data_IF_275227943606
#
_entry.id   IF_275227943606
#
_cell.length_a   1.000
_cell.length_b   1.000
_cell.length_c   1.000
_cell.angle_alpha   90.00
_cell.angle_beta   90.00
_cell.angle_gamma   90.00
#
_symmetry.space_group_name_H-M   'P 1'
#
loop_
_entity.id
_entity.type
_entity.pdbx_description
1 polymer ?
#
# COMPACT_ATOMS: atom_id res chain seq x y z
N UNK A 1 3.86 -12.98 32.01
CA UNK A 1 3.09 -14.19 31.50
C UNK A 1 2.04 -12.98 30.43
N UNK A 2 2.42 -12.63 29.12
CA UNK A 2 1.38 -12.01 28.06
C UNK A 2 2.29 -12.35 26.96
N UNK A 3 3.15 -13.55 26.21
CA UNK A 3 3.54 -13.44 25.61
C UNK A 3 2.89 -15.03 24.64
N UNK A 4 1.96 -15.33 24.74
CA UNK A 4 1.50 -16.30 24.29
C UNK A 4 0.25 -16.34 23.77
N UNK A 5 -0.43 -15.55 22.96
CA UNK A 5 -1.72 -15.43 21.85
C UNK A 5 -2.19 -14.49 21.15
N UNK A 6 -1.16 -14.43 19.96
CA UNK A 6 -1.95 -14.57 18.38
C UNK A 6 -1.14 -14.75 16.88
N UNK A 7 0.19 -14.87 17.25
CA UNK A 7 0.90 -15.24 16.13
C UNK A 7 2.12 -15.92 17.02
N UNK A 8 2.48 -16.80 15.81
CA UNK A 8 3.71 -17.75 16.21
C UNK A 8 5.46 -17.10 16.59
N UNK A 9 6.05 -17.43 16.47
CA UNK A 9 7.58 -16.99 16.32
C UNK A 9 8.00 -16.75 15.17
N UNK A 10 7.00 -16.52 13.86
CA UNK A 10 7.04 -16.51 12.47
C UNK A 10 7.75 -14.66 11.97
N UNK A 11 8.93 -14.59 11.67
CA UNK A 11 9.20 -13.48 11.26
C UNK A 11 9.50 -13.27 9.75
N UNK A 12 7.91 -13.07 9.14
CA UNK A 12 7.31 -12.82 7.89
C UNK A 12 8.18 -11.82 7.39
N UNK A 13 8.77 -10.78 8.24
CA UNK A 13 9.42 -9.49 7.68
C UNK A 13 10.47 -9.56 7.58
N UNK A 14 11.41 -10.50 8.68
CA UNK A 14 12.71 -11.13 7.93
C UNK A 14 12.80 -11.83 6.93
N UNK A 15 11.88 -12.77 7.05
CA UNK A 15 12.01 -14.20 6.08
C UNK A 15 12.10 -13.57 4.63
N UNK A 16 11.06 -12.26 4.36
CA UNK A 16 11.20 -11.40 3.04
C UNK A 16 12.47 -10.83 2.69
N UNK A 17 12.97 -10.30 3.47
CA UNK A 17 14.13 -9.70 3.31
C UNK A 17 15.14 -10.54 2.98
N UNK A 18 15.28 -11.99 3.87
CA UNK A 18 16.47 -12.71 3.45
C UNK A 18 15.79 -13.48 2.09
N UNK A 19 14.61 -13.35 1.57
CA UNK A 19 14.35 -14.32 0.37
C UNK A 19 14.37 -13.07 -1.02
N UNK A 20 14.60 -11.54 -0.71
CA UNK A 20 15.24 -10.82 -1.86
C UNK A 20 16.53 -10.91 -1.75
N UNK A 21 17.48 -10.61 -0.57
CA UNK A 21 18.66 -10.94 -0.35
C UNK A 21 18.92 -12.30 -1.60
N UNK A 22 18.69 -13.47 -1.18
CA UNK A 22 19.06 -14.93 -1.32
C UNK A 22 18.74 -14.75 -3.38
N UNK A 23 17.36 -13.76 -3.87
CA UNK A 23 16.82 -14.06 -4.95
C UNK A 23 18.09 -13.12 -5.64
N UNK A 24 18.65 -11.70 -5.64
CA UNK A 24 19.13 -10.91 -6.29
C UNK A 24 20.52 -11.24 -6.23
N UNK A 25 20.93 -12.25 -5.08
CA UNK A 25 22.56 -12.79 -5.03
C UNK A 25 22.10 -13.95 -6.12
N UNK A 26 21.21 -14.56 -6.72
CA UNK A 26 21.35 -16.11 -7.53
C UNK A 26 20.84 -15.61 -8.90
N UNK A 27 20.09 -14.32 -9.14
CA UNK A 27 19.86 -13.73 -10.47
C UNK A 27 20.24 -12.46 -10.55
N UNK A 28 20.49 -12.72 -12.11
CA UNK A 28 20.55 -10.79 -12.28
C UNK A 28 19.19 -9.82 -12.33
N UNK A 29 18.77 -9.74 -11.00
CA UNK A 29 17.96 -8.54 -10.53
C UNK A 29 18.96 -7.07 -10.65
N UNK A 30 17.80 -6.18 -11.60
CA UNK A 30 18.10 -5.25 -11.45
C UNK A 30 18.16 -4.48 -9.91
N UNK A 31 18.71 -3.96 -9.03
CA UNK A 31 18.82 -3.85 -7.39
C UNK A 31 18.27 -2.23 -7.56
N UNK A 32 18.31 -1.57 -8.34
CA UNK A 32 17.63 -0.40 -8.47
C UNK A 32 16.34 0.12 -8.64
N UNK A 33 15.81 -1.64 -8.79
CA UNK A 33 14.28 -1.42 -9.15
C UNK A 33 13.50 -2.95 -8.86
N UNK A 34 13.63 -2.48 -7.21
CA UNK A 34 12.95 -3.42 -6.21
C UNK A 34 11.52 -3.36 -6.01
N UNK A 35 10.52 -3.54 -5.91
CA UNK A 35 9.17 -2.99 -5.25
C UNK A 35 8.69 -3.90 -4.71
N UNK A 36 7.92 -3.95 -3.47
CA UNK A 36 6.30 -4.55 -2.65
C UNK A 36 5.55 -3.97 -3.11
N UNK A 37 4.46 -5.37 -3.31
CA UNK A 37 3.31 -5.12 -4.02
C UNK A 37 2.38 -5.75 -3.36
N UNK A 38 0.81 -5.62 -3.00
CA UNK A 38 0.25 -6.85 -2.37
C UNK A 38 -0.99 -6.32 -2.32
N UNK A 39 -2.05 -7.31 -2.05
CA UNK A 39 -3.63 -7.23 -1.74
C UNK A 39 -3.95 -7.19 -0.59
N UNK A 40 -5.24 -6.93 0.04
CA UNK A 40 -5.41 -7.21 1.52
C UNK A 40 -4.22 -7.03 2.46
N UNK A 41 -4.26 -8.06 3.52
CA UNK A 41 -3.03 -8.34 4.35
C UNK A 41 -1.93 -8.61 3.43
N UNK A 42 -1.67 -8.67 2.31
CA UNK A 42 0.02 -8.32 1.10
C UNK A 42 0.64 -6.78 1.42
N UNK A 43 -1.04 -6.46 0.98
CA UNK A 43 -0.92 -4.73 1.12
C UNK A 43 -0.30 -3.80 2.75
N UNK A 44 -0.96 -4.75 3.52
CA UNK A 44 -0.07 -4.62 4.99
C UNK A 44 1.36 -4.69 5.08
N UNK A 45 1.13 -5.86 4.48
CA UNK A 45 3.09 -5.97 4.23
C UNK A 45 3.93 -5.39 3.64
N UNK A 46 2.85 -4.62 2.80
CA UNK A 46 3.62 -3.51 1.30
C UNK A 46 4.49 -2.84 1.98
N UNK A 47 2.75 -2.45 2.67
CA UNK A 47 3.58 -0.99 3.65
C UNK A 47 4.22 -1.33 4.76
N UNK A 48 4.50 -1.75 5.67
CA UNK A 48 5.62 -2.72 6.48
C UNK A 48 6.66 -2.23 5.79
N UNK A 49 6.82 -3.19 4.92
CA UNK A 49 8.28 -3.08 4.03
C UNK A 49 8.52 -2.13 3.77
N UNK A 50 7.58 -1.39 3.39
CA UNK A 50 8.43 0.27 2.77
C UNK A 50 8.84 1.06 3.91
N UNK A 51 8.01 0.97 5.12
CA UNK A 51 7.84 1.51 5.89
C UNK A 51 9.33 1.39 6.97
N UNK A 52 9.75 0.07 7.06
CA UNK A 52 10.87 -0.43 7.72
C UNK A 52 12.04 -0.86 7.33
N UNK A 53 12.25 -0.70 5.65
CA UNK A 53 13.06 -1.24 4.77
C UNK A 53 13.16 -0.26 3.57
N UNK A 54 12.58 1.10 3.79
CA UNK A 54 13.03 1.91 2.55
C UNK A 54 14.10 1.78 1.33
N UNK A 55 15.73 1.33 2.40
CA UNK A 55 16.64 1.30 1.71
C UNK A 55 16.74 0.89 0.45
N UNK A 56 15.72 -0.11 0.91
CA UNK A 56 15.54 -1.49 -0.36
C UNK A 56 14.97 -1.25 -1.71
N UNK A 57 13.57 -0.22 -1.08
CA UNK A 57 12.82 -0.26 -2.37
C UNK A 57 12.77 0.85 -2.89
N UNK A 58 12.79 1.14 -4.42
CA UNK A 58 12.19 2.11 -5.19
C UNK A 58 10.92 2.81 -5.23
N UNK A 59 10.28 2.16 -4.53
CA UNK A 59 8.79 3.06 -4.52
C UNK A 59 7.77 1.54 -4.32
N UNK A 60 7.01 1.80 -3.63
CA UNK A 60 5.62 0.84 -3.24
C UNK A 60 4.16 0.81 -3.53
N UNK A 61 3.72 -0.07 -3.64
CA UNK A 61 2.63 -0.01 -3.96
C UNK A 61 1.25 -1.63 -3.68
N UNK A 62 0.20 -0.83 -3.37
CA UNK A 62 -0.84 -1.86 -2.95
C UNK A 62 -2.54 -1.45 -2.70
N UNK A 63 -3.38 -2.33 -2.99
CA UNK A 63 -4.84 -2.01 -2.43
C UNK A 63 -4.95 -3.35 -1.48
N UNK A 64 -6.47 -2.44 -0.80
CA UNK A 64 -7.55 -2.64 0.08
C UNK A 64 -6.86 -3.67 1.64
N UNK A 65 -5.73 -2.07 2.23
CA UNK A 65 -5.38 -2.31 3.30
C UNK A 65 -4.67 -1.37 3.62
N UNK A 66 -5.00 -0.93 4.99
CA UNK A 66 -3.97 0.21 5.63
C UNK A 66 -3.31 -0.13 6.77
N UNK A 67 -2.36 0.93 7.01
CA UNK A 67 -0.72 1.11 7.71
C UNK A 67 -0.89 1.84 9.03
N UNK A 68 -0.59 1.64 10.16
CA UNK A 68 -0.40 2.72 10.96
C UNK A 68 0.46 2.59 12.33
N UNK A 69 1.95 1.70 11.60
CA UNK A 69 2.61 1.80 12.35
C UNK A 69 3.80 2.92 12.03
N UNK A 70 4.81 3.45 13.11
CA UNK A 70 5.66 4.37 13.31
C UNK A 70 6.74 3.64 11.87
N UNK A 71 7.61 4.59 11.01
CA UNK A 71 8.08 4.24 10.30
C UNK A 71 9.68 3.87 10.68
N UNK A 72 10.48 2.85 10.75
CA UNK A 72 12.01 3.28 11.49
C UNK A 72 12.14 4.11 11.18
N UNK A 73 13.47 4.68 12.13
CA UNK A 73 14.08 5.81 12.92
C UNK A 73 15.40 6.12 11.43
N UNK A 74 15.63 5.06 10.36
CA UNK A 74 16.51 5.01 9.17
C UNK A 74 15.70 5.60 7.95
N UNK A 75 14.58 5.43 7.99
CA UNK A 75 13.20 5.54 6.58
C UNK A 75 13.62 7.31 6.65
N UNK A 76 13.63 6.68 4.89
CA UNK A 76 14.02 7.88 3.90
C UNK A 76 12.47 7.64 2.85
N UNK A 77 11.88 8.61 2.28
CA UNK A 77 10.69 8.99 1.69
C UNK A 77 11.22 8.12 0.30
N UNK A 78 10.07 7.23 0.02
CA UNK A 78 9.98 6.72 -1.25
C UNK A 78 8.55 6.92 -1.91
N UNK A 79 8.11 6.98 -2.83
CA UNK A 79 6.93 7.22 -4.03
C UNK A 79 6.17 5.65 -3.35
N UNK A 80 4.93 5.94 -2.86
CA UNK A 80 3.95 5.10 -2.29
C UNK A 80 2.30 5.52 -3.10
N UNK A 81 1.98 4.42 -3.36
CA UNK A 81 0.46 4.59 -4.36
C UNK A 81 -0.33 3.27 -3.52
N UNK A 82 -1.48 4.14 -3.26
CA UNK A 82 -2.48 2.92 -2.76
C UNK A 82 -4.03 2.33 -3.76
N UNK A 83 -4.27 1.56 -3.32
CA UNK A 83 -5.92 1.68 -4.31
C UNK A 83 -7.17 0.83 -3.24
N UNK A 84 -7.82 1.94 -3.06
CA UNK A 84 -8.97 1.34 -2.03
C UNK A 84 -10.18 1.44 -2.66
N UNK A 85 -10.97 0.43 -2.50
CA UNK A 85 -12.80 0.13 -2.90
C UNK A 85 -13.84 1.02 -2.20
N UNK A 86 -14.40 1.96 -2.75
CA UNK A 86 -15.35 2.67 -1.71
C UNK A 86 -16.19 2.03 -0.81
N UNK A 87 -16.96 0.88 -1.94
CA UNK A 87 -17.66 0.03 -1.15
C UNK A 87 -17.31 -1.43 -0.51
N UNK A 88 -15.80 -1.23 -0.28
CA UNK A 88 -15.29 -2.26 0.52
C UNK A 88 -15.74 -2.44 1.73
N UNK A 89 -16.25 -4.22 1.57
CA UNK A 89 -17.28 -4.59 2.71
C UNK A 89 -16.21 -5.60 4.12
N UNK A 90 -15.41 -5.56 3.62
CA UNK A 90 -14.18 -5.61 5.23
C UNK A 90 -13.37 -5.07 5.27
N UNK A 91 -12.56 -4.65 4.24
CA UNK A 91 -11.54 -3.47 4.80
C UNK A 91 -12.00 -1.88 4.48
N UNK A 92 -12.87 -1.44 5.47
CA UNK A 92 -13.85 -0.23 5.20
C UNK A 92 -13.28 0.83 4.78
N UNK A 93 -14.15 1.67 3.77
CA UNK A 93 -13.32 2.97 3.34
C UNK A 93 -12.92 4.00 4.15
N UNK A 94 -13.50 4.60 4.94
CA UNK A 94 -13.56 5.22 6.35
C UNK A 94 -12.66 4.79 7.45
N UNK A 95 -12.56 3.28 7.77
CA UNK A 95 -11.88 2.57 8.54
C UNK A 95 -11.20 1.18 8.91
N UNK A 96 -10.58 0.78 9.44
CA UNK A 96 -10.07 -0.28 9.66
C UNK A 96 -11.00 -1.22 10.70
N UNK A 97 -11.47 -0.17 11.79
CA UNK A 97 -12.16 -0.83 13.16
C UNK A 97 -12.98 -2.32 12.76
N UNK A 98 -13.38 -2.76 11.97
CA UNK A 98 -14.24 -4.06 11.67
C UNK A 98 -12.83 -5.23 11.39
N UNK A 99 -12.07 -5.00 10.74
CA UNK A 99 -10.93 -6.16 11.04
C UNK A 99 -9.74 -5.80 11.78
N UNK A 100 -9.58 -4.80 12.05
CA UNK A 100 -8.63 -4.42 13.18
C UNK A 100 -8.70 -5.08 14.18
N UNK A 101 -10.23 -5.23 15.15
CA UNK A 101 -9.88 -6.11 15.97
C UNK A 101 -9.80 -7.33 15.73
N UNK A 102 -9.80 -8.13 14.81
CA UNK A 102 -9.54 -9.55 14.10
C UNK A 102 -8.25 -9.90 13.99
N UNK A 103 -7.46 -8.06 13.88
CA UNK A 103 -5.85 -8.49 13.92
C UNK A 103 -5.08 -7.79 15.56
N UNK A 104 -5.78 -8.02 16.34
CA UNK A 104 -5.52 -7.29 17.76
C UNK A 104 -5.51 -5.39 17.59
N UNK A 105 -5.89 -5.26 16.78
CA UNK A 105 -5.78 -3.51 16.91
C UNK A 105 -6.47 -2.87 18.09
N UNK A 106 -6.69 -3.07 19.39
CA UNK A 106 -7.34 -2.62 19.97
C UNK A 106 -7.21 -0.79 20.56
N UNK A 107 -6.13 -0.08 19.91
CA UNK A 107 -6.27 1.16 19.54
C UNK A 107 -7.21 1.84 18.83
N UNK A 108 -7.72 2.72 19.36
CA UNK A 108 -8.89 3.34 18.58
C UNK A 108 -8.25 4.37 17.57
N UNK A 109 -7.30 5.21 17.87
CA UNK A 109 -6.77 5.67 16.90
C UNK A 109 -6.07 5.03 15.54
N UNK A 110 -5.58 3.83 15.85
CA UNK A 110 -5.12 3.13 14.85
C UNK A 110 -6.32 2.23 13.98
N UNK A 111 -7.57 1.92 14.93
CA UNK A 111 -8.55 1.32 14.42
C UNK A 111 -9.57 2.22 13.41
N UNK A 112 -9.39 3.64 13.21
CA UNK A 112 -10.24 5.05 12.76
C UNK A 112 -9.10 5.06 11.71
N UNK A 113 -8.37 4.85 10.81
CA UNK A 113 -7.45 4.88 9.98
C UNK A 113 -7.93 3.97 8.84
N UNK A 114 -8.55 4.98 8.00
CA UNK A 114 -9.21 4.82 6.79
C UNK A 114 -8.66 4.84 5.32
N UNK A 115 -8.76 5.08 3.93
CA UNK A 115 -7.92 5.19 3.17
C UNK A 115 -7.78 6.36 3.08
N UNK A 116 -8.30 7.54 3.17
CA UNK A 116 -7.86 9.03 2.98
C UNK A 116 -6.62 8.80 4.08
N UNK A 117 -7.14 8.75 5.54
CA UNK A 117 -6.24 8.80 6.58
C UNK A 117 -4.50 7.93 6.45
N UNK A 118 -4.69 6.91 5.73
CA UNK A 118 -3.39 6.76 5.34
C UNK A 118 -2.42 7.18 4.21
N UNK A 119 -3.82 7.58 2.86
CA UNK A 119 -2.83 8.41 2.19
C UNK A 119 -2.40 9.87 3.05
N UNK A 120 -2.99 10.06 3.86
CA UNK A 120 -2.10 11.50 4.48
C UNK A 120 -1.43 11.16 5.20
N UNK A 121 -0.97 10.62 6.18
CA UNK A 121 0.00 9.58 6.95
C UNK A 121 0.97 9.34 6.06
N UNK A 122 0.81 8.81 4.97
CA UNK A 122 2.12 8.27 3.72
C UNK A 122 2.37 10.08 3.52
N UNK A 123 1.63 10.29 3.06
CA UNK A 123 2.45 12.32 2.40
C UNK A 123 2.96 13.39 3.31
N UNK A 124 2.89 12.67 5.13
CA UNK A 124 3.30 13.30 6.52
C UNK A 124 4.14 12.88 6.34
N UNK A 125 4.78 11.00 6.13
CA UNK A 125 5.77 10.31 6.42
C UNK A 125 6.91 10.72 4.94
N UNK A 126 6.34 11.19 4.05
CA UNK A 126 6.97 11.52 2.43
C UNK A 126 7.67 12.88 3.08
N UNK A 127 6.91 13.98 3.51
CA UNK A 127 7.26 15.07 4.21
C UNK A 127 6.63 16.04 2.51
N UNK A 128 5.65 15.78 2.04
CA UNK A 128 4.60 16.22 1.42
C UNK A 128 4.47 17.59 1.45
N UNK A 129 4.41 18.54 0.47
CA UNK A 129 4.20 19.98 0.46
C UNK A 129 2.62 19.75 0.05
N UNK A 130 1.97 21.19 0.37
CA UNK A 130 0.57 21.57 -0.12
C UNK A 130 -0.80 21.25 1.17
N UNK A 131 -1.44 22.00 1.14
CA UNK A 131 -2.75 21.59 1.83
C UNK A 131 -3.70 20.55 1.46
N UNK A 132 -3.65 20.33 0.55
CA UNK A 132 -4.68 19.62 -0.24
C UNK A 132 -3.90 18.51 -1.57
N UNK A 133 -4.36 17.79 -1.49
CA UNK A 133 -3.82 16.56 -2.51
C UNK A 133 -4.49 17.00 -3.85
N UNK A 134 -3.83 17.03 -5.09
CA UNK A 134 -4.20 17.35 -6.23
C UNK A 134 -5.31 16.48 -7.21
N UNK A 135 -6.65 16.24 -7.58
CA UNK A 135 -6.97 15.33 -8.68
C UNK A 135 -6.27 15.36 -9.94
N UNK A 136 -5.61 14.41 -9.76
CA UNK A 136 -4.82 14.54 -11.41
C UNK A 136 -5.61 13.41 -12.40
N UNK A 137 -6.31 12.69 -11.68
CA UNK A 137 -7.35 11.79 -12.95
C UNK A 137 -8.52 11.56 -12.40
N UNK A 138 -9.75 12.00 -13.27
CA UNK A 138 -11.09 11.72 -13.01
C UNK A 138 -11.73 11.12 -14.09
N UNK A 139 -12.30 10.13 -13.65
CA UNK A 139 -12.93 8.81 -14.49
C UNK A 139 -14.55 8.81 -13.88
N UNK A 140 -15.45 7.84 -14.53
CA UNK A 140 -16.85 8.04 -13.95
C UNK A 140 -17.19 6.76 -12.64
N UNK A 141 -15.77 6.08 -12.68
CA UNK A 141 -15.54 5.05 -11.74
C UNK A 141 -14.76 4.94 -10.96
N UNK A 142 -13.47 5.59 -11.07
CA UNK A 142 -12.84 6.21 -9.96
C UNK A 142 -11.78 7.60 -10.10
N UNK A 143 -11.40 8.12 -9.03
CA UNK A 143 -10.42 9.30 -8.91
C UNK A 143 -9.23 8.56 -8.55
N UNK A 144 -8.25 9.54 -8.91
CA UNK A 144 -6.35 9.46 -8.44
C UNK A 144 -5.93 11.02 -7.84
N UNK A 145 -5.75 10.66 -7.05
CA UNK A 145 -5.52 12.19 -5.72
C UNK A 145 -3.73 11.99 -5.48
N UNK A 146 -2.90 13.17 -5.52
CA UNK A 146 -2.17 13.15 -5.36
C UNK A 146 -0.98 14.13 -5.15
N UNK A 147 -0.44 13.95 -3.72
CA UNK A 147 0.98 14.36 -3.57
C UNK A 147 2.00 14.80 -4.44
N UNK A 148 2.63 15.94 -5.22
CA UNK A 148 3.17 15.04 -6.20
C UNK A 148 4.44 16.13 -5.87
N UNK A 149 4.84 16.70 -4.75
CA UNK A 149 5.83 17.31 -4.38
C UNK A 149 6.42 17.16 -2.74
N UNK A 150 7.34 15.97 -3.26
CA UNK A 150 7.69 14.97 -1.32
C UNK A 150 9.10 15.15 -1.41
N UNK A 151 9.78 15.25 -0.04
CA UNK A 151 11.13 14.66 -0.06
C UNK A 151 11.40 13.81 -1.27
N UNK A 152 12.87 13.57 -1.47
CA UNK A 152 13.71 13.10 -2.09
C UNK A 152 12.93 12.96 -3.56
N UNK A 153 11.73 13.72 -4.01
CA UNK A 153 11.64 13.43 -5.51
C UNK A 153 10.27 12.49 -5.53
N UNK A 154 9.84 12.28 -3.72
CA UNK A 154 8.71 11.15 -4.01
C UNK A 154 7.62 11.84 -4.37
N UNK A 155 6.49 10.95 -4.66
CA UNK A 155 5.31 11.44 -4.49
C UNK A 155 4.15 10.20 -3.66
N UNK A 156 2.97 10.83 -3.50
CA UNK A 156 1.81 9.63 -2.77
C UNK A 156 1.15 9.71 -3.55
N UNK A 157 0.39 8.56 -4.34
CA UNK A 157 -1.09 8.39 -5.21
C UNK A 157 -2.47 7.93 -4.06
N UNK A 158 -3.38 8.35 -4.09
CA UNK A 158 -4.46 7.62 -3.34
C UNK A 158 -5.45 7.50 -5.36
N UNK A 159 -5.85 6.09 -5.12
CA UNK A 159 -7.01 5.85 -5.96
C UNK A 159 -7.98 5.23 -5.25
N UNK A 160 -9.58 5.72 -5.39
CA UNK A 160 -10.89 5.56 -5.25
C UNK A 160 -11.26 4.92 -6.29
N UNK A 161 -11.59 3.64 -6.26
CA UNK A 161 -12.42 2.85 -6.97
C UNK A 161 -14.40 3.15 -6.36
N UNK A 162 -15.02 3.98 -7.20
CA UNK A 162 -16.34 4.09 -6.54
C UNK A 162 -16.78 2.98 -6.57
N UNK A 163 -17.02 1.91 -7.69
CA UNK A 163 -18.15 0.81 -7.52
C UNK A 163 -17.32 -0.33 -6.68
N UNK A 164 -16.29 -0.53 -6.69
CA UNK A 164 -15.45 -1.57 -6.41
C UNK A 164 -15.45 -1.98 -4.69
N UNK A 165 -15.59 -3.55 -4.15
CA UNK A 165 -15.18 -3.52 -2.98
C UNK A 165 -14.06 -4.45 -2.57
N UNK A 166 -13.80 -4.83 -1.70
CA UNK A 166 -12.06 -5.65 -1.34
C UNK A 166 -11.52 -5.72 -2.39
N UNK A 167 -12.02 -6.75 -3.41
CA UNK A 167 -11.18 -7.12 -4.46
C UNK A 167 -11.15 -6.56 -5.53
N UNK A 168 -9.67 -5.79 -6.00
CA UNK A 168 -9.47 -5.30 -7.31
C UNK A 168 -9.57 -5.64 -8.36
N UNK A 169 -9.31 -6.50 -8.27
CA UNK A 169 -8.80 -7.30 -9.99
C UNK A 169 -9.96 -7.41 -11.24
N UNK A 170 -8.92 -7.25 -12.17
CA UNK A 170 -9.72 -7.48 -13.68
C UNK A 170 -10.31 -8.70 -13.49
N UNK A 171 -11.71 -9.05 -13.97
CA UNK A 171 -12.69 -10.12 -13.97
C UNK A 171 -12.51 -11.10 -13.15
N UNK A 172 -13.08 -10.65 -11.84
CA UNK A 172 -13.42 -11.12 -10.76
C UNK A 172 -14.42 -10.92 -10.54
N UNK A 173 -15.04 -11.01 -11.63
CA UNK A 173 -16.72 -9.95 -11.19
C UNK A 173 -17.47 -10.43 -12.34
N UNK A 174 -18.81 -11.36 -11.84
CA UNK A 174 -19.10 -11.58 -10.58
C UNK A 174 -17.98 -12.80 -9.74
N UNK A 175 -17.42 -12.81 -9.18
CA UNK A 175 -16.79 -13.77 -8.85
C UNK A 175 -16.09 -13.74 -7.59
N UNK A 176 -16.44 -15.15 -6.81
CA UNK A 176 -15.49 -16.06 -5.65
C UNK A 176 -16.83 -15.38 -4.82
N UNK A 177 -18.00 -16.21 -4.44
CA UNK A 177 -18.71 -16.16 -2.97
C UNK A 177 -17.52 -16.66 -1.69
N UNK A 178 -16.58 -16.88 -1.76
CA UNK A 178 -15.24 -17.07 -0.74
C UNK A 178 -15.25 -16.10 0.47
N UNK A 179 -14.99 -16.59 1.33
CA UNK A 179 -15.01 -15.90 2.83
C UNK A 179 -13.92 -15.15 2.38
N UNK A 180 -14.39 -13.51 2.76
CA UNK A 180 -12.54 -12.63 2.86
C UNK A 180 -12.49 -12.34 1.05
N UNK A 181 -13.14 -12.48 0.63
CA UNK A 181 -12.50 -12.35 -1.04
C UNK A 181 -13.43 -10.89 -0.77
N UNK A 182 -14.68 -10.42 -0.58
CA UNK A 182 -15.17 -9.23 -0.98
C UNK A 182 -16.31 -9.72 -2.14
N UNK A 183 -16.77 -8.83 -3.39
CA UNK A 183 -17.17 -8.81 -4.20
C UNK A 183 -16.38 -8.40 -5.11
N UNK A 184 -15.89 -8.76 -6.88
CA UNK A 184 -14.60 -8.28 -7.32
C UNK A 184 -15.18 -7.29 -8.23
N UNK A 185 -13.97 -6.70 -8.94
CA UNK A 185 -14.24 -5.12 -9.16
C UNK A 185 -15.21 -5.68 -10.93
N UNK A 186 -16.36 -4.57 -10.53
CA UNK A 186 -17.48 -4.41 -11.68
C UNK A 186 -17.14 -4.27 -12.83
N UNK A 187 -16.34 -2.73 -12.75
CA UNK A 187 -16.03 -1.74 -13.66
C UNK A 187 -15.15 -1.84 -14.83
N UNK A 188 -14.50 -2.52 -14.99
CA UNK A 188 -13.24 -3.76 -15.84
C UNK A 188 -11.52 -2.89 -15.65
N UNK A 189 -11.57 -2.04 -14.53
CA UNK A 189 -10.34 -1.54 -14.38
C UNK A 189 -9.32 -2.37 -14.00
N UNK A 190 -8.54 -1.89 -14.92
CA UNK A 190 -6.90 -2.92 -14.43
C UNK A 190 -6.01 -2.81 -13.80
N UNK A 191 -6.56 -2.66 -12.50
CA UNK A 191 -5.63 -2.24 -10.98
C UNK A 191 -4.77 -2.97 -11.01
N UNK A 192 -4.30 -3.86 -11.43
CA UNK A 192 -2.42 -4.39 -11.54
C UNK A 192 -1.76 -3.57 -12.36
N UNK A 193 -2.27 -3.14 -13.40
CA UNK A 193 -1.26 -2.41 -14.82
C UNK A 193 -1.65 -0.91 -14.01
N UNK A 194 -2.25 -0.33 -13.34
CA UNK A 194 -2.23 1.01 -13.05
C UNK A 194 -1.06 1.02 -11.74
N UNK A 195 -1.15 -0.29 -10.87
CA UNK A 195 -0.20 -0.23 -9.59
C UNK A 195 1.31 -0.60 -10.21
N UNK A 196 1.59 -1.08 -11.23
CA UNK A 196 2.49 -1.19 -12.59
C UNK A 196 3.19 -0.14 -12.82
N UNK A 197 2.13 0.22 -13.71
CA UNK A 197 2.73 1.93 -14.62
C UNK A 197 2.97 2.88 -13.26
N UNK A 198 2.73 2.49 -12.35
CA UNK A 198 3.50 2.88 -11.03
C UNK A 198 4.57 3.01 -11.04
N UNK A 199 4.37 2.31 -10.38
CA UNK A 199 5.93 1.53 -9.70
C UNK A 199 7.34 1.51 -10.67
N UNK A 200 6.92 0.98 -12.08
CA UNK A 200 7.74 1.34 -12.73
C UNK A 200 8.69 2.25 -13.64
N UNK A 201 7.53 3.83 -12.79
CA UNK A 201 8.24 4.84 -13.19
C UNK A 201 9.59 5.66 -12.50
N UNK A 202 9.90 4.79 -11.62
CA UNK A 202 10.74 4.70 -10.64
C UNK A 202 12.28 3.63 -9.99
N UNK A 203 13.53 4.23 -10.17
CA UNK A 203 14.54 3.19 -9.52
C UNK A 203 15.49 4.14 -8.46
N UNK A 204 16.36 3.82 -8.10
CA UNK A 204 17.17 4.21 -6.58
C UNK A 204 18.12 4.76 -7.27
N UNK A 205 19.32 5.74 -7.15
CA UNK A 205 19.97 6.20 -7.42
C UNK A 205 20.10 7.27 -8.86
N UNK A 206 19.07 7.74 -9.65
CA UNK A 206 19.15 9.00 -10.19
C UNK A 206 18.84 10.19 -9.18
N UNK A 207 20.34 10.56 -8.66
CA UNK A 207 20.13 11.91 -8.35
C UNK A 207 19.34 12.82 -9.39
N UNK A 208 19.13 13.62 -9.13
CA UNK A 208 17.88 14.59 -9.57
C UNK A 208 19.18 15.66 -10.21
N UNK A 209 20.01 15.73 -10.73
CA UNK A 209 20.86 16.66 -11.03
C UNK A 209 19.75 18.06 -11.06
N UNK A 210 20.37 19.24 -9.57
CA UNK A 210 20.23 20.58 -9.42
C UNK A 210 21.41 21.52 -9.73
#
# INVERSE_FOLDING_TARGET
>A
MADDLCCGDDDDFGFILEMIETITQKYPVDESRIYPTGWSNGCGMTQRLAAQASEIFAAAACSSMYFWEDPSPDYSPIPFMEIHGLVDELVHYPSVSLVGFYYGVYNVEAALVGAIQNFENWADMNGCQGLMPEIIELQDDYDIRAYSDCENGAEVRLMTQFYTSHNPYLNDYPASSGVGRGKGNPTGIQTTQILWDFLNQYSKGEEFET
#
